data_IF_285211453819
#
_entry.id   IF_285211453819
#
_cell.length_a   1.000
_cell.length_b   1.000
_cell.length_c   1.000
_cell.angle_alpha   90.00
_cell.angle_beta   90.00
_cell.angle_gamma   90.00
#
_symmetry.space_group_name_H-M   'P 1'
#
loop_
_entity.id
_entity.type
_entity.pdbx_description
1 polymer ?
#
# COMPACT_ATOMS: atom_id res chain seq x y z
N UNK A 1 21.34 -10.84 9.22
CA UNK A 1 20.95 -11.53 7.38
C UNK A 1 20.14 -12.36 7.23
N UNK A 2 18.54 -12.20 8.60
CA UNK A 2 17.73 -13.12 8.75
C UNK A 2 16.86 -12.36 8.06
N UNK A 3 16.29 -11.20 7.99
CA UNK A 3 15.46 -10.33 7.71
C UNK A 3 15.33 -10.08 6.10
N UNK A 4 16.42 -10.72 5.64
CA UNK A 4 16.38 -10.46 3.85
C UNK A 4 16.03 -12.20 3.54
N UNK A 5 16.15 -13.20 4.40
CA UNK A 5 15.32 -14.39 4.17
C UNK A 5 14.45 -14.34 4.30
N UNK A 6 13.35 -14.05 5.14
CA UNK A 6 12.03 -13.44 5.63
C UNK A 6 11.11 -13.22 4.23
N UNK A 7 11.84 -12.18 3.56
CA UNK A 7 11.38 -11.49 2.74
C UNK A 7 11.31 -12.06 1.74
N UNK A 8 12.58 -13.24 1.03
CA UNK A 8 12.64 -13.84 0.12
C UNK A 8 11.78 -15.20 0.55
N UNK A 9 11.15 -15.81 1.22
CA UNK A 9 10.28 -17.18 1.38
C UNK A 9 9.71 -17.39 2.40
N UNK A 10 8.52 -16.30 2.00
CA UNK A 10 7.08 -16.40 2.35
C UNK A 10 5.72 -16.87 1.61
N UNK A 11 6.27 -18.11 1.15
CA UNK A 11 5.09 -19.43 0.55
C UNK A 11 4.14 -19.91 1.06
N UNK A 12 2.53 -19.81 1.44
CA UNK A 12 2.22 -20.48 1.96
C UNK A 12 0.63 -20.71 1.36
N UNK A 13 0.52 -21.93 0.85
CA UNK A 13 0.10 -22.72 -0.08
C UNK A 13 -1.58 -22.86 1.03
N UNK A 14 -2.48 -22.90 0.53
CA UNK A 14 -3.91 -23.14 0.94
C UNK A 14 -4.73 -23.26 0.10
N UNK A 15 -5.03 -24.29 0.07
CA UNK A 15 -6.11 -24.53 -0.89
C UNK A 15 -5.86 -24.82 -2.45
N UNK A 16 -4.88 -24.99 -3.23
CA UNK A 16 -4.16 -25.15 -4.58
C UNK A 16 -3.42 -23.96 -4.82
N UNK A 17 -3.80 -22.87 -3.81
CA UNK A 17 -2.76 -21.67 -3.86
C UNK A 17 -1.91 -20.94 -3.42
N UNK A 18 -1.15 -20.49 -4.28
CA UNK A 18 0.46 -20.37 -3.46
C UNK A 18 0.48 -18.33 -3.34
N UNK A 19 0.50 -17.95 -2.20
CA UNK A 19 0.27 -16.46 -1.80
C UNK A 19 1.64 -16.57 -1.48
N UNK A 20 2.60 -15.04 -1.77
CA UNK A 20 3.41 -14.58 -1.88
C UNK A 20 3.23 -13.11 -1.62
N UNK A 21 3.80 -12.68 -0.71
CA UNK A 21 4.51 -11.05 -0.15
C UNK A 21 4.43 -10.42 -1.74
N UNK A 22 5.77 -11.17 -2.54
CA UNK A 22 5.93 -10.25 -4.24
C UNK A 22 5.23 -10.49 -4.97
N UNK A 23 5.24 -9.07 -6.00
CA UNK A 23 3.96 -9.48 -6.71
C UNK A 23 4.43 -10.57 -8.35
N UNK A 24 5.82 -10.99 -8.09
CA UNK A 24 6.38 -11.68 -8.92
C UNK A 24 6.10 -13.16 -8.89
N UNK A 25 5.34 -14.00 -7.87
CA UNK A 25 5.41 -15.21 -7.41
C UNK A 25 4.16 -15.73 -7.22
N UNK A 26 2.91 -15.34 -8.09
CA UNK A 26 1.39 -15.42 -7.91
C UNK A 26 1.46 -16.55 -8.95
N UNK A 27 2.50 -17.84 -9.69
CA UNK A 27 2.06 -18.84 -10.37
C UNK A 27 0.88 -19.56 -9.65
N UNK A 28 0.17 -20.18 -10.89
CA UNK A 28 -0.43 -21.51 -10.70
C UNK A 28 0.14 -22.78 -10.67
N UNK A 29 -0.02 -23.18 -9.37
CA UNK A 29 0.37 -24.66 -8.98
C UNK A 29 0.67 -25.57 -10.34
N UNK A 30 1.07 -26.41 -11.13
CA UNK A 30 1.57 -26.73 -12.20
C UNK A 30 0.85 -28.14 -12.11
N UNK A 31 0.67 -28.73 -11.13
CA UNK A 31 -0.79 -29.97 -11.12
C UNK A 31 -1.81 -29.44 -11.74
N UNK A 32 -2.57 -27.76 -11.98
CA UNK A 32 -3.63 -27.62 -12.38
C UNK A 32 -3.92 -27.48 -14.04
N UNK A 33 -3.18 -27.39 -14.30
CA UNK A 33 -2.47 -27.07 -15.85
C UNK A 33 -3.39 -28.03 -16.71
N UNK A 34 -3.69 -29.05 -16.20
CA UNK A 34 -4.87 -30.06 -17.00
C UNK A 34 -6.34 -29.63 -17.19
N UNK A 35 -6.60 -28.82 -16.38
CA UNK A 35 -8.08 -28.40 -16.62
C UNK A 35 -8.62 -26.55 -16.46
N UNK A 36 -7.15 -26.12 -17.16
CA UNK A 36 -7.84 -24.99 -16.37
C UNK A 36 -7.53 -23.77 -17.70
N UNK A 37 -7.26 -24.63 -19.32
CA UNK A 37 -7.28 -24.38 -20.74
C UNK A 37 -8.76 -23.04 -20.98
N UNK A 38 -9.67 -22.83 -19.77
CA UNK A 38 -11.13 -22.11 -20.14
C UNK A 38 -11.31 -21.29 -19.35
N UNK A 39 -10.10 -21.04 -18.59
CA UNK A 39 -9.87 -20.08 -17.32
C UNK A 39 -9.20 -18.76 -17.56
N UNK A 40 -8.23 -18.84 -18.34
CA UNK A 40 -7.15 -17.97 -18.44
C UNK A 40 -7.33 -16.69 -19.64
N UNK A 41 -8.34 -16.34 -19.98
CA UNK A 41 -8.66 -15.14 -20.56
C UNK A 41 -8.95 -13.62 -19.39
N UNK A 42 -9.57 -13.83 -18.62
CA UNK A 42 -9.20 -12.98 -16.87
C UNK A 42 -8.11 -12.68 -16.12
N UNK A 43 -7.02 -13.59 -16.16
CA UNK A 43 -6.32 -13.26 -15.23
C UNK A 43 -4.63 -12.54 -15.74
N UNK A 44 -4.97 -12.09 -16.96
CA UNK A 44 -3.52 -11.38 -17.06
C UNK A 44 -3.35 -9.51 -17.08
N UNK A 45 -4.27 -9.20 -16.43
CA UNK A 45 -4.18 -7.74 -16.20
C UNK A 45 -4.26 -6.66 -15.01
N UNK A 46 -4.03 -8.24 -13.88
CA UNK A 46 -4.43 -7.66 -12.23
C UNK A 46 -3.42 -7.10 -11.48
N UNK A 47 -2.42 -7.54 -11.47
CA UNK A 47 -0.93 -7.53 -10.55
C UNK A 47 -0.60 -6.81 -10.45
N UNK A 48 0.08 -6.07 -11.81
CA UNK A 48 0.80 -4.74 -11.90
C UNK A 48 0.33 -3.47 -11.67
N UNK A 49 -1.03 -3.16 -11.37
CA UNK A 49 -1.30 -1.88 -11.04
C UNK A 49 -1.89 -2.04 -9.35
N UNK A 50 -1.55 -3.13 -8.69
CA UNK A 50 -2.37 -2.70 -7.17
C UNK A 50 -0.67 -2.82 -6.47
N UNK A 51 0.31 -2.79 -6.85
CA UNK A 51 1.70 -2.33 -6.27
C UNK A 51 2.33 -1.18 -5.83
N UNK A 52 2.42 -0.64 -4.55
CA UNK A 52 3.38 0.42 -4.11
C UNK A 52 5.10 0.14 -4.90
N UNK A 53 5.24 0.87 -5.93
CA UNK A 53 6.41 0.57 -6.42
C UNK A 53 7.14 -0.66 -6.54
N UNK A 54 6.45 -1.74 -7.47
CA UNK A 54 6.56 -3.26 -7.60
C UNK A 54 7.23 -4.02 -6.17
N UNK A 55 7.44 -3.64 -5.35
CA UNK A 55 8.06 -4.26 -4.19
C UNK A 55 7.18 -4.22 -3.07
N UNK A 56 6.13 -3.88 -2.80
CA UNK A 56 5.30 -4.48 -1.48
C UNK A 56 3.70 -4.10 -2.29
N UNK A 57 3.26 -5.12 -2.49
CA UNK A 57 1.24 -5.44 -2.01
C UNK A 57 0.87 -4.13 -1.57
N UNK A 58 -0.44 -3.26 -2.12
CA UNK A 58 -1.05 -2.47 -1.80
C UNK A 58 -1.85 -2.83 -0.15
N UNK A 59 -2.08 -4.18 -0.04
CA UNK A 59 -2.72 -4.57 1.07
C UNK A 59 -1.50 -4.66 2.06
N UNK A 60 -0.26 -5.25 1.60
CA UNK A 60 0.87 -5.15 2.87
C UNK A 60 1.38 -3.74 3.18
N UNK A 61 1.89 -2.64 2.58
CA UNK A 61 1.70 -1.69 2.87
C UNK A 61 0.66 -0.91 3.88
N UNK A 62 -0.59 -1.26 3.38
CA UNK A 62 -2.00 -0.59 4.09
C UNK A 62 -1.79 -1.25 5.83
N UNK A 63 -1.46 -2.73 5.73
CA UNK A 63 -1.10 -3.10 6.99
C UNK A 63 -0.26 -2.99 7.78
N UNK A 64 0.57 -2.56 7.21
CA UNK A 64 2.03 -1.83 7.94
C UNK A 64 1.89 -0.09 8.52
N UNK A 65 0.78 0.41 7.47
CA UNK A 65 0.78 1.51 7.83
C UNK A 65 -0.38 1.72 8.98
N UNK A 66 -1.64 0.47 9.31
CA UNK A 66 -2.31 0.11 10.39
C UNK A 66 -1.38 0.06 11.99
N UNK A 67 0.10 -0.94 11.65
CA UNK A 67 0.57 -1.11 12.66
C UNK A 67 1.61 0.06 13.24
N UNK A 68 1.99 1.09 12.21
CA UNK A 68 2.55 2.46 12.82
C UNK A 68 1.60 3.13 13.08
N UNK A 69 0.02 2.93 13.13
CA UNK A 69 -0.99 3.95 13.39
C UNK A 69 -1.32 3.65 14.90
N UNK A 70 -1.47 2.20 14.82
CA UNK A 70 -1.09 1.55 16.41
C UNK A 70 -0.21 2.66 17.47
N UNK A 71 0.98 1.98 16.88
CA UNK A 71 1.90 2.98 17.71
C UNK A 71 2.36 4.40 18.12
N UNK A 72 1.63 4.85 17.15
CA UNK A 72 1.46 6.55 17.37
C UNK A 72 0.65 6.91 18.20
N UNK A 73 -0.78 5.73 17.59
CA UNK A 73 -1.67 6.44 18.71
C UNK A 73 -1.79 6.09 20.29
N UNK A 74 -0.65 4.59 20.60
CA UNK A 74 -0.32 4.10 21.82
C UNK A 74 -0.02 5.06 22.29
N UNK A 75 0.98 6.07 21.87
CA UNK A 75 2.50 6.96 22.11
C UNK A 75 1.21 8.30 22.50
N UNK A 76 0.13 8.59 21.74
CA UNK A 76 -0.37 9.74 22.14
C UNK A 76 -0.94 9.47 23.53
N UNK A 77 -1.70 8.50 23.24
CA UNK A 77 -2.72 8.28 24.65
C UNK A 77 -1.66 7.98 26.17
N UNK A 78 -0.34 7.46 25.68
CA UNK A 78 0.51 7.50 27.10
C UNK A 78 0.97 9.06 27.02
N UNK A 79 1.02 10.02 26.40
CA UNK A 79 1.18 11.06 26.54
C UNK A 79 -0.06 11.52 27.60
N UNK A 80 -1.41 11.47 26.93
CA UNK A 80 -2.33 12.50 27.14
C UNK A 80 -2.67 11.57 28.62
N UNK A 81 -2.41 10.53 29.37
CA UNK A 81 -2.39 9.95 30.51
C UNK A 81 -1.22 10.14 31.35
N UNK A 82 0.02 11.32 30.86
CA UNK A 82 0.74 11.61 31.94
C UNK A 82 2.18 10.17 32.03
N UNK A 83 1.69 9.31 31.43
CA UNK A 83 2.55 7.77 31.31
C UNK A 83 3.54 7.95 30.11
N UNK A 84 3.80 8.58 29.06
CA UNK A 84 4.08 9.12 27.65
C UNK A 84 5.27 10.57 27.90
N UNK A 85 6.19 9.57 26.86
CA UNK A 85 7.35 10.79 26.81
C UNK A 85 6.71 11.61 25.35
N UNK A 86 7.22 13.00 25.71
CA UNK A 86 6.31 13.81 24.55
C UNK A 86 7.36 13.59 22.98
N UNK A 87 8.50 13.79 23.33
CA UNK A 87 9.33 13.73 22.00
C UNK A 87 8.76 12.18 21.52
N UNK A 88 8.51 11.14 22.16
CA UNK A 88 8.25 10.14 21.38
C UNK A 88 7.09 9.97 20.45
N UNK A 89 5.73 10.58 21.54
CA UNK A 89 4.49 10.91 20.92
C UNK A 89 4.56 11.78 19.55
N UNK A 90 5.03 13.16 19.33
CA UNK A 90 5.28 14.08 18.63
C UNK A 90 6.23 13.19 17.17
N UNK A 91 7.30 12.50 17.57
CA UNK A 91 7.97 11.50 16.71
C UNK A 91 7.38 10.86 15.66
N UNK A 92 6.87 9.67 16.43
CA UNK A 92 5.67 8.70 16.16
C UNK A 92 4.38 9.31 14.87
N UNK A 93 3.90 10.32 15.67
CA UNK A 93 2.75 10.98 15.17
C UNK A 93 3.18 11.94 13.70
N UNK A 94 4.28 12.89 13.72
CA UNK A 94 5.21 13.19 12.67
C UNK A 94 5.22 12.55 11.37
N UNK A 95 5.87 11.29 12.10
CA UNK A 95 6.50 10.20 11.10
C UNK A 95 4.96 9.33 10.20
N UNK A 96 3.96 8.77 11.11
CA UNK A 96 2.83 8.56 10.20
C UNK A 96 2.12 10.00 9.35
N UNK A 97 2.05 11.14 9.77
CA UNK A 97 1.80 12.35 9.03
C UNK A 97 2.70 12.22 7.71
N UNK A 98 3.83 12.05 8.02
CA UNK A 98 4.40 12.13 6.47
C UNK A 98 4.31 10.91 5.75
N UNK A 99 3.66 9.80 6.06
CA UNK A 99 3.78 8.43 5.28
C UNK A 99 2.29 8.40 4.49
N UNK A 100 1.17 9.58 5.64
CA UNK A 100 -0.02 9.34 5.21
C UNK A 100 -0.43 10.59 4.15
N UNK A 101 1.02 12.05 4.25
CA UNK A 101 1.26 12.62 3.01
C UNK A 101 1.52 12.02 1.95
N UNK A 102 2.79 10.75 1.75
CA UNK A 102 3.54 10.83 1.23
C UNK A 102 2.49 9.15 0.31
N UNK A 103 1.21 8.93 1.18
CA UNK A 103 0.75 8.19 0.53
C UNK A 103 -0.48 8.70 -0.27
N UNK A 104 -0.95 9.63 0.56
CA UNK A 104 -2.01 10.14 -0.70
C UNK A 104 -1.97 11.16 -1.58
N UNK A 105 -0.47 11.84 -1.23
CA UNK A 105 0.03 12.36 -2.47
C UNK A 105 0.67 11.41 -3.98
N UNK A 106 0.98 9.86 -3.21
CA UNK A 106 1.46 9.24 -4.18
C UNK A 106 0.02 8.70 -5.08
N UNK A 107 -0.98 8.19 -4.56
CA UNK A 107 -1.93 7.33 -4.79
C UNK A 107 -2.71 8.60 -5.95
N UNK A 108 -2.83 9.67 -5.32
CA UNK A 108 -3.06 10.78 -6.35
C UNK A 108 -2.63 11.08 -7.90
N UNK A 109 -1.28 11.39 -7.30
CA UNK A 109 -0.23 11.70 -8.60
C UNK A 109 -0.87 10.72 -9.37
N UNK A 110 -0.70 9.19 -9.38
CA UNK A 110 -0.99 8.12 -10.27
C UNK A 110 -2.27 7.98 -10.84
N UNK A 111 -3.29 8.35 -10.33
CA UNK A 111 -4.76 8.33 -10.75
C UNK A 111 -5.43 7.45 -10.18
N UNK A 112 -4.67 6.72 -9.30
CA UNK A 112 -5.33 5.86 -8.06
C UNK A 112 -6.15 6.18 -7.53
N UNK A 113 -7.09 5.06 -6.89
CA UNK A 113 -8.78 5.42 -6.30
C UNK A 113 -8.40 5.61 -4.76
N UNK A 114 -9.11 6.07 -4.20
CA UNK A 114 -8.27 6.23 -2.58
C UNK A 114 -8.39 5.05 -2.00
N UNK A 115 -7.21 5.09 -1.13
CA UNK A 115 -6.40 3.97 -0.94
C UNK A 115 -6.61 2.68 -1.50
N UNK A 116 -6.16 2.78 -3.08
CA UNK A 116 -6.27 1.33 -4.02
C UNK A 116 -7.11 0.19 -3.69
N UNK A 117 -8.01 1.21 -3.50
CA UNK A 117 -9.68 -0.31 -3.19
C UNK A 117 -8.85 -0.52 -1.87
N UNK A 118 -8.29 -0.28 -0.54
CA UNK A 118 -8.10 -0.89 0.75
C UNK A 118 -9.07 0.00 1.47
N UNK A 119 -10.23 -0.16 1.59
CA UNK A 119 -10.97 0.69 2.30
C UNK A 119 -11.22 0.27 3.91
N UNK A 120 -11.19 -0.75 3.73
CA UNK A 120 -11.11 -1.70 5.75
C UNK A 120 -9.61 -1.00 6.19
N UNK A 121 -8.49 -1.31 6.16
CA UNK A 121 -7.33 -0.92 6.45
C UNK A 121 -6.83 1.07 6.61
N UNK A 122 -7.54 1.21 5.51
CA UNK A 122 -7.58 3.09 5.63
C UNK A 122 -9.08 3.41 6.63
N UNK A 123 -10.12 2.60 7.40
CA UNK A 123 -11.03 2.86 8.27
C UNK A 123 -10.50 2.08 9.19
N UNK A 124 -9.66 1.66 9.47
CA UNK A 124 -9.31 1.18 10.77
C UNK A 124 -8.20 2.19 11.40
N UNK A 125 -7.07 2.47 10.36
CA UNK A 125 -5.84 3.31 10.91
C UNK A 125 -6.84 4.98 10.61
N UNK A 126 -7.62 4.97 10.03
CA UNK A 126 -8.64 6.44 10.69
C UNK A 126 -9.25 6.12 12.02
N UNK A 127 -9.92 5.44 12.22
CA UNK A 127 -10.68 4.79 13.60
C UNK A 127 -9.40 4.91 14.77
N UNK A 128 -8.37 4.33 14.49
CA UNK A 128 -7.34 4.14 15.80
C UNK A 128 -7.00 5.69 16.02
N UNK A 129 -6.76 6.65 14.77
CA UNK A 129 -6.04 8.20 14.99
C UNK A 129 -7.41 9.31 15.59
N UNK A 130 -8.30 8.80 15.24
CA UNK A 130 -9.80 9.29 15.84
C UNK A 130 -10.08 10.61 14.14
N UNK A 131 -9.24 10.09 13.34
CA UNK A 131 -9.88 10.93 11.82
C UNK A 131 -8.46 11.50 11.70
N UNK A 132 -7.55 11.66 12.49
CA UNK A 132 -6.31 12.41 12.15
C UNK A 132 -5.56 12.15 10.87
N UNK A 133 -5.22 10.64 11.10
CA UNK A 133 -5.12 10.27 9.26
C UNK A 133 -5.33 10.29 7.91
N UNK A 134 -7.05 9.93 8.64
CA UNK A 134 -7.21 10.25 6.69
C UNK A 134 -7.45 12.01 6.69
N UNK A 135 -7.47 12.99 7.81
CA UNK A 135 -7.43 14.25 7.13
C UNK A 135 -5.84 14.66 6.76
N UNK A 136 -5.21 13.82 7.15
CA UNK A 136 -3.92 14.56 6.21
C UNK A 136 -3.82 13.44 5.09
N UNK A 137 -3.97 12.25 5.01
CA UNK A 137 -4.25 11.68 3.39
C UNK A 137 -4.97 12.25 2.59
N UNK A 138 -6.09 12.61 2.94
CA UNK A 138 -7.45 13.35 2.24
C UNK A 138 -6.99 14.32 1.62
N UNK A 139 -6.42 15.47 2.37
CA UNK A 139 -5.63 16.72 2.09
C UNK A 139 -4.41 16.73 1.20
N UNK A 140 -3.55 15.75 1.17
CA UNK A 140 -2.82 15.58 0.46
C UNK A 140 -3.41 14.94 -0.26
N UNK A 141 -3.87 14.06 -0.87
CA UNK A 141 -4.09 13.08 -1.80
C UNK A 141 -5.32 14.62 -2.87
N UNK A 142 -6.27 15.64 -2.29
CA UNK A 142 -6.53 16.26 -2.66
C UNK A 142 -6.01 17.35 -3.31
N UNK A 143 -5.03 17.80 -2.71
CA UNK A 143 -3.77 18.47 -3.28
C UNK A 143 -2.58 18.24 -4.19
N UNK A 144 -2.42 16.65 -4.27
CA UNK A 144 -2.12 16.48 -5.24
C UNK A 144 -3.20 15.44 -7.00
N UNK A 145 -4.00 16.03 -6.43
CA UNK A 145 -4.96 15.68 -7.58
C UNK A 145 -5.44 17.12 -8.37
N UNK A 146 -5.24 18.37 -7.82
CA UNK A 146 -4.67 19.55 -8.05
C UNK A 146 -3.60 19.64 -8.81
N UNK A 147 -2.39 19.27 -8.30
CA UNK A 147 -1.32 19.42 -8.83
C UNK A 147 -0.19 17.98 -8.92
N UNK A 148 -0.90 17.10 -9.56
CA UNK A 148 -0.16 16.10 -9.80
C UNK A 148 1.38 16.26 -10.70
N UNK A 149 1.96 15.25 -9.38
CA UNK A 149 3.38 15.16 -9.70
C UNK A 149 3.59 14.33 -11.26
N UNK A 150 2.76 13.83 -12.02
CA UNK A 150 3.13 13.47 -13.47
C UNK A 150 3.38 14.90 -14.50
N UNK A 151 4.36 15.10 -14.65
CA UNK A 151 4.96 15.65 -15.50
C UNK A 151 4.50 15.66 -16.70
N UNK A 152 4.14 15.88 -17.60
CA UNK A 152 3.95 15.49 -19.39
C UNK A 152 5.26 14.46 -19.78
N UNK A 153 5.54 13.72 -19.19
CA UNK A 153 6.60 13.22 -19.86
C UNK A 153 6.77 11.64 -19.65
N UNK A 154 5.25 10.96 -19.17
CA UNK A 154 5.19 9.36 -19.91
C UNK A 154 5.30 9.72 -20.75
N UNK A 155 6.75 9.15 -21.78
CA UNK A 155 7.29 9.19 -22.81
C UNK A 155 6.85 8.01 -24.04
N UNK A 156 6.48 6.73 -22.80
CA UNK A 156 6.15 5.83 -23.59
C UNK A 156 4.94 6.08 -24.77
N UNK A 157 4.17 7.08 -24.55
CA UNK A 157 3.35 7.41 -25.46
C UNK A 157 3.55 8.36 -26.91
N UNK A 158 5.22 8.48 -27.01
CA UNK A 158 5.60 9.14 -27.95
C UNK A 158 6.88 8.13 -28.77
N UNK A 159 6.88 6.86 -28.47
CA UNK A 159 7.88 6.00 -28.86
C UNK A 159 7.28 5.30 -29.84
N UNK A 160 6.15 5.25 -30.28
CA UNK A 160 5.22 4.54 -31.30
C UNK A 160 5.16 5.26 -32.28
N UNK A 161 5.73 6.19 -33.41
CA UNK A 161 5.06 6.39 -34.49
C UNK A 161 4.54 5.30 -35.32
N UNK A 162 3.42 5.26 -35.54
CA UNK A 162 2.68 4.71 -36.64
C UNK A 162 3.15 5.00 -37.79
N UNK A 163 4.00 5.07 -38.56
CA UNK A 163 4.34 4.77 -39.86
C UNK A 163 4.85 3.52 -40.33
#
# INVERSE_FOLDING_TARGET
MVVMGYVATPYIKIGGKIYSLTVGARRPDPDDVRDAESVSANQGSGSTHDSYSGLLTAATMWWMLVVIAVISAGNVCGLVVGKGDAWAAVAAATLLALLAIGTGYGDASWCHRVARGQYVQFGVATALTAGGFALVYLTAFYIAQRRPLRHKQSMEHRAHPRH
#
